data_IF_467163118281
#
_entry.id   IF_467163118281
#
_cell.length_a   1.000
_cell.length_b   1.000
_cell.length_c   1.000
_cell.angle_alpha   90.00
_cell.angle_beta   90.00
_cell.angle_gamma   90.00
#
_symmetry.space_group_name_H-M   'P 1'
#
loop_
_entity.id
_entity.type
_entity.pdbx_description
1 polymer ?
#
# COMPACT_ATOMS: atom_id res chain seq x y z
N UNK A 1 25.67 -5.94 25.24
CA UNK A 1 24.66 -6.16 24.56
C UNK A 1 24.68 -5.20 22.97
N UNK A 2 24.48 -5.76 21.78
CA UNK A 2 24.54 -5.39 21.03
C UNK A 2 23.05 -4.73 20.38
N UNK A 3 23.50 -3.46 20.33
CA UNK A 3 22.23 -2.55 20.17
C UNK A 3 21.26 -2.71 18.68
N UNK A 4 20.18 -2.97 19.27
CA UNK A 4 18.98 -3.45 18.15
C UNK A 4 18.84 -2.36 17.19
N UNK A 5 18.95 -2.46 15.72
CA UNK A 5 19.01 -1.13 15.22
C UNK A 5 17.41 -1.03 14.56
N UNK A 6 16.83 0.12 14.60
CA UNK A 6 15.38 0.41 14.56
C UNK A 6 15.32 0.59 12.64
N UNK A 7 14.08 0.10 12.20
CA UNK A 7 13.84 0.78 10.63
C UNK A 7 12.51 1.64 10.81
N UNK A 8 12.61 2.38 10.48
CA UNK A 8 11.11 2.86 10.71
C UNK A 8 10.03 2.84 8.91
N UNK A 9 9.32 1.97 9.00
CA UNK A 9 8.84 2.05 7.38
C UNK A 9 7.50 3.29 7.78
N UNK A 10 7.30 3.99 6.59
CA UNK A 10 6.73 5.56 6.42
C UNK A 10 5.94 5.88 5.72
N UNK A 11 5.19 6.86 5.19
CA UNK A 11 3.88 6.65 4.14
C UNK A 11 2.88 6.16 4.12
N UNK A 12 2.57 5.32 4.28
CA UNK A 12 1.43 4.30 4.28
C UNK A 12 1.01 4.02 5.26
N UNK A 13 -0.48 4.08 4.76
CA UNK A 13 -2.14 3.93 6.11
C UNK A 13 -2.70 2.82 5.94
N UNK A 14 -3.20 2.22 6.92
CA UNK A 14 -4.11 1.39 6.79
C UNK A 14 -3.03 -0.47 7.40
N UNK A 15 -1.76 -0.13 8.29
CA UNK A 15 -1.39 -1.32 8.86
C UNK A 15 -1.78 -1.22 10.15
N UNK A 16 -2.14 -2.50 10.71
CA UNK A 16 -2.16 -3.84 10.15
C UNK A 16 -3.14 -4.21 8.95
N UNK A 17 -4.02 -3.92 8.95
CA UNK A 17 -5.04 -4.31 8.15
C UNK A 17 -5.63 -3.39 6.43
N UNK A 18 -4.85 -3.87 5.82
CA UNK A 18 -5.24 -3.21 4.52
C UNK A 18 -4.92 -4.26 3.27
N UNK A 19 -4.91 -3.40 2.44
CA UNK A 19 -5.00 -3.84 0.99
C UNK A 19 -3.63 -4.64 0.24
N UNK A 20 -3.15 -4.57 -0.68
CA UNK A 20 -1.80 -4.98 -1.09
C UNK A 20 -0.55 -4.70 -0.71
N UNK A 21 -0.31 -2.95 -0.76
CA UNK A 21 0.34 -2.14 -0.43
C UNK A 21 0.71 -2.62 0.98
N UNK A 22 -0.20 -2.37 1.86
CA UNK A 22 0.25 -3.10 3.49
C UNK A 22 0.34 -4.18 3.22
N UNK A 23 0.07 -5.21 3.18
CA UNK A 23 0.93 -6.71 2.61
C UNK A 23 2.36 -6.53 2.28
N UNK A 24 2.81 -5.93 1.11
CA UNK A 24 3.75 -5.64 0.82
C UNK A 24 4.75 -5.11 1.78
N UNK A 25 4.06 -3.68 2.19
CA UNK A 25 4.80 -3.22 3.58
C UNK A 25 4.86 -4.39 4.76
N UNK A 26 4.20 -5.60 4.72
CA UNK A 26 4.52 -6.30 6.09
C UNK A 26 5.16 -7.72 5.65
N UNK A 27 5.38 -7.95 4.44
CA UNK A 27 6.33 -9.01 3.87
C UNK A 27 7.79 -8.30 3.56
N UNK A 28 7.96 -7.02 3.45
CA UNK A 28 9.17 -6.04 3.56
C UNK A 28 9.43 -6.34 4.97
N UNK A 29 8.82 -5.57 5.93
CA UNK A 29 9.07 -5.72 6.99
C UNK A 29 9.34 -7.05 7.66
N UNK A 30 8.65 -8.29 7.54
CA UNK A 30 9.18 -9.93 8.10
C UNK A 30 10.22 -9.93 7.21
N UNK A 31 10.67 -9.60 6.75
CA UNK A 31 11.79 -9.94 5.59
C UNK A 31 13.29 -9.23 6.68
N UNK A 32 12.76 -7.61 6.50
CA UNK A 32 13.90 -7.02 7.45
C UNK A 32 13.76 -7.39 8.54
N UNK A 33 13.56 -8.18 9.55
CA UNK A 33 13.18 -8.44 10.97
C UNK A 33 14.26 -9.27 11.21
N UNK A 34 14.75 -8.95 11.96
CA UNK A 34 15.88 -10.05 12.24
C UNK A 34 16.41 -9.93 13.65
N UNK A 35 17.52 -10.67 14.10
CA UNK A 35 17.69 -10.61 16.09
C UNK A 35 18.24 -9.79 16.52
N UNK A 36 18.79 -8.34 15.42
CA UNK A 36 19.28 -7.05 15.67
C UNK A 36 18.66 -5.96 15.08
N UNK A 37 17.52 -6.23 14.03
CA UNK A 37 16.84 -5.24 13.43
C UNK A 37 15.43 -5.73 13.67
N UNK A 38 15.23 -4.49 14.54
CA UNK A 38 13.44 -4.36 14.44
C UNK A 38 12.95 -3.31 13.54
N UNK A 39 11.59 -3.62 13.28
CA UNK A 39 10.90 -2.49 12.35
C UNK A 39 9.75 -2.22 12.87
N UNK A 40 9.85 -0.58 12.78
CA UNK A 40 8.84 0.32 13.41
C UNK A 40 7.89 0.31 12.36
N UNK A 41 6.49 0.35 12.08
CA UNK A 41 5.65 1.05 11.19
C UNK A 41 5.04 2.13 12.05
N UNK A 42 4.85 3.29 11.39
CA UNK A 42 4.43 4.21 11.63
C UNK A 42 2.79 4.96 10.83
N UNK A 43 2.13 4.38 11.24
CA UNK A 43 0.93 5.02 10.26
C UNK A 43 0.42 6.71 11.22
N UNK A 44 0.45 7.47 10.12
CA UNK A 44 0.52 8.91 10.62
C UNK A 44 -1.21 9.26 11.05
N UNK A 45 -1.75 8.38 10.71
CA UNK A 45 -2.96 8.52 10.96
C UNK A 45 -4.24 7.62 10.65
N UNK A 46 -5.50 7.61 11.70
CA UNK A 46 -6.20 6.33 11.46
C UNK A 46 -6.87 6.38 10.02
N UNK A 47 -7.30 4.80 9.44
CA UNK A 47 -7.76 4.97 8.22
C UNK A 47 -8.62 4.25 8.25
N UNK A 48 -8.67 3.27 9.25
CA UNK A 48 -9.95 2.39 9.76
C UNK A 48 -11.66 2.65 10.27
N UNK A 49 -12.73 1.92 9.26
CA UNK A 49 -13.65 2.23 9.93
C UNK A 49 -14.15 1.69 10.94
N UNK A 50 -14.76 2.16 12.57
CA UNK A 50 -15.00 1.59 13.88
C UNK A 50 -15.79 0.35 13.78
N UNK A 51 -16.24 -0.09 12.43
CA UNK A 51 -16.54 -1.79 12.68
C UNK A 51 -15.09 -2.82 12.26
N UNK A 52 -14.46 -1.78 11.25
CA UNK A 52 -13.07 -2.92 11.15
C UNK A 52 -12.15 -2.72 12.21
N UNK A 53 -11.85 -1.94 12.54
CA UNK A 53 -11.13 -1.51 13.97
C UNK A 53 -11.59 -2.76 14.91
N UNK A 54 -13.08 -2.60 14.94
CA UNK A 54 -13.23 -3.69 16.27
C UNK A 54 -13.46 -5.24 16.00
N UNK A 55 -13.50 -5.66 14.48
CA UNK A 55 -13.63 -6.78 13.95
C UNK A 55 -12.20 -7.50 14.16
N UNK A 56 -10.97 -6.54 13.16
CA UNK A 56 -9.39 -7.26 13.30
C UNK A 56 -9.26 -6.29 14.85
N UNK A 57 -9.63 -5.83 15.55
CA UNK A 57 -9.04 -5.86 17.51
C UNK A 57 -7.90 -4.41 16.95
N UNK A 58 -7.97 -3.55 16.06
CA UNK A 58 -6.62 -3.10 15.47
C UNK A 58 -6.68 -1.73 16.66
N UNK A 59 -5.43 -1.76 17.57
CA UNK A 59 -5.08 -0.84 18.60
C UNK A 59 -4.86 0.45 18.15
N UNK A 60 -4.49 1.77 19.08
CA UNK A 60 -3.34 2.35 19.00
C UNK A 60 -2.13 2.32 18.33
N UNK A 61 -1.80 1.00 18.83
CA UNK A 61 -0.48 0.95 18.66
C UNK A 61 -0.53 -1.02 18.95
N UNK A 62 0.37 -1.35 18.72
CA UNK A 62 0.15 -2.98 19.02
C UNK A 62 1.60 -3.99 18.05
N UNK A 63 1.31 -5.20 17.81
CA UNK A 63 2.11 -6.13 17.35
C UNK A 63 1.42 -6.89 16.12
N UNK A 64 1.55 -6.95 15.44
CA UNK A 64 0.86 -7.87 14.23
C UNK A 64 1.70 -8.64 13.33
N UNK A 65 1.61 -10.21 13.34
CA UNK A 65 2.64 -10.53 12.81
C UNK A 65 3.92 -10.59 12.86
N UNK A 66 4.20 -10.02 14.25
CA UNK A 66 5.65 -9.65 14.86
C UNK A 66 6.02 -8.06 14.27
N UNK A 67 5.32 -7.79 13.91
CA UNK A 67 5.68 -6.47 13.66
C UNK A 67 5.53 -5.06 14.19
N UNK A 68 6.01 -4.51 15.20
CA UNK A 68 5.78 -3.49 15.74
C UNK A 68 5.17 -2.47 14.76
N UNK A 69 3.60 -1.43 15.26
CA UNK A 69 2.74 -0.60 14.91
C UNK A 69 2.22 0.53 15.72
N UNK A 70 2.16 1.85 14.96
CA UNK A 70 1.68 3.07 16.13
C UNK A 70 1.19 3.60 14.83
N UNK A 71 -0.31 4.35 15.59
CA UNK A 71 -1.11 5.68 15.32
C UNK A 71 -0.61 6.38 15.84
N UNK A 72 0.75 7.29 14.84
CA UNK A 72 0.90 8.76 15.77
C UNK A 72 0.02 9.77 16.04
N UNK A 73 -1.77 10.04 15.13
CA UNK A 73 -2.64 10.47 15.42
C UNK A 73 -3.14 10.21 17.00
N UNK A 74 -3.30 9.46 17.97
CA UNK A 74 -3.67 8.82 18.72
C UNK A 74 -4.75 7.45 18.76
N UNK A 75 -5.27 7.75 17.18
CA UNK A 75 -6.66 6.66 16.96
C UNK A 75 -6.25 5.84 15.80
N UNK A 76 -6.75 4.59 15.46
CA UNK A 76 -6.67 3.95 14.15
C UNK A 76 -7.91 4.46 12.80
N UNK A 77 -8.95 5.51 14.16
CA UNK A 77 -9.95 5.29 13.21
C UNK A 77 -10.09 6.73 12.34
N UNK A 78 -10.61 6.32 11.31
CA UNK A 78 -11.35 7.25 9.99
C UNK A 78 -12.54 8.26 10.43
N UNK A 79 -12.46 9.71 11.28
CA UNK A 79 -13.78 10.13 11.41
C UNK A 79 -14.71 10.59 10.33
N UNK A 80 -15.68 10.59 10.52
CA UNK A 80 -16.79 11.55 9.23
C UNK A 80 -16.68 12.67 9.30
N UNK A 81 -16.13 13.22 10.63
CA UNK A 81 -16.41 14.62 10.66
C UNK A 81 -15.33 15.21 10.42
N UNK A 82 -15.31 16.06 9.19
CA UNK A 82 -14.32 17.41 8.72
C UNK A 82 -13.44 18.00 9.77
N UNK A 83 -14.03 18.73 10.89
CA UNK A 83 -12.95 19.01 11.53
C UNK A 83 -12.09 18.04 11.89
N UNK A 84 -12.65 16.87 13.43
CA UNK A 84 -11.91 16.26 13.41
C UNK A 84 -10.82 15.76 12.86
N UNK A 85 -11.30 15.11 11.31
CA UNK A 85 -10.51 14.97 10.19
C UNK A 85 -8.84 15.33 10.60
N UNK A 86 -9.19 16.71 10.41
CA UNK A 86 -8.40 17.42 9.86
C UNK A 86 -7.74 17.68 11.26
N UNK A 87 -7.99 18.05 12.40
CA UNK A 87 -7.45 17.79 13.75
C UNK A 87 -6.86 16.76 13.74
N UNK A 88 -7.06 15.73 13.34
CA UNK A 88 -6.05 13.99 13.65
C UNK A 88 -4.87 14.26 12.39
N UNK A 89 -5.44 15.21 11.69
CA UNK A 89 -3.86 14.95 10.83
C UNK A 89 -2.84 16.25 11.46
N UNK A 90 -3.09 17.33 11.74
CA UNK A 90 -2.33 18.13 12.58
C UNK A 90 -1.45 16.62 13.95
N UNK A 91 -2.58 16.69 14.42
CA UNK A 91 -2.37 15.82 15.33
C UNK A 91 -1.00 14.59 14.61
N UNK A 92 -1.76 14.00 14.39
CA UNK A 92 -0.73 12.53 13.40
C UNK A 92 0.89 13.37 12.72
N UNK A 93 0.80 14.23 12.49
CA UNK A 93 2.06 14.65 11.78
C UNK A 93 2.91 15.23 13.24
N UNK A 94 2.19 15.81 13.84
CA UNK A 94 3.18 16.04 14.80
C UNK A 94 3.68 14.81 15.89
N UNK A 95 3.21 13.88 15.95
CA UNK A 95 3.07 12.75 16.50
C UNK A 95 3.84 11.96 15.83
N UNK A 96 4.05 11.92 14.71
CA UNK A 96 4.56 11.32 13.87
C UNK A 96 6.42 12.03 14.03
N UNK A 97 6.14 13.44 13.73
CA UNK A 97 7.90 13.87 14.58
C UNK A 97 8.55 13.52 15.55
N UNK A 98 7.47 13.47 16.53
CA UNK A 98 8.20 13.30 18.05
C UNK A 98 8.83 11.58 18.32
N UNK A 99 7.92 10.74 17.18
CA UNK A 99 7.92 9.24 17.60
C UNK A 99 9.61 9.09 16.18
N UNK A 100 9.90 10.20 15.35
CA UNK A 100 10.48 9.43 14.47
C UNK A 100 11.68 9.94 15.28
N UNK A 101 12.01 10.95 15.72
CA UNK A 101 13.07 11.84 16.99
C UNK A 101 13.41 10.86 17.80
N UNK A 102 12.07 10.43 18.65
CA UNK A 102 12.45 9.44 19.92
C UNK A 102 12.96 8.57 19.47
N UNK A 103 12.93 7.75 17.83
CA UNK A 103 13.54 6.30 17.91
C UNK A 103 14.86 6.73 17.42
N UNK A 104 15.13 7.57 16.71
CA UNK A 104 16.51 7.98 16.04
C UNK A 104 17.07 8.12 17.41
N UNK A 105 16.86 8.94 18.66
CA UNK A 105 17.35 9.06 19.71
C UNK A 105 17.84 7.76 20.80
N UNK A 106 17.13 7.39 20.93
CA UNK A 106 16.88 5.97 22.03
C UNK A 106 16.87 4.65 21.31
N UNK A 107 16.51 4.30 20.02
CA UNK A 107 16.35 3.50 19.48
C UNK A 107 17.66 3.21 18.27
N UNK A 108 18.14 3.67 18.28
CA UNK A 108 19.36 3.72 16.54
C UNK A 108 18.75 3.80 15.85
N UNK A 109 17.14 4.50 15.18
CA UNK A 109 16.81 4.74 14.11
C UNK A 109 17.44 5.29 12.95
N UNK A 110 18.23 4.65 12.23
CA UNK A 110 19.12 4.61 11.07
C UNK A 110 18.72 4.97 9.55
N UNK A 111 17.63 4.07 9.29
CA UNK A 111 17.10 4.00 8.06
C UNK A 111 15.52 4.46 8.20
N UNK A 112 14.94 4.75 7.42
CA UNK A 112 13.21 4.66 7.02
C UNK A 112 13.32 4.24 6.15
N UNK A 113 12.38 3.56 5.65
CA UNK A 113 11.48 2.44 4.23
C UNK A 113 10.26 4.16 4.03
N UNK A 114 10.06 4.60 3.01
CA UNK A 114 8.88 5.60 2.92
C UNK A 114 8.49 5.15 1.63
N UNK A 115 7.33 4.54 1.76
CA UNK A 115 5.62 4.39 0.55
C UNK A 115 4.92 5.30 0.60
N UNK A 116 4.85 6.28 -0.48
CA UNK A 116 4.05 7.52 -0.51
C UNK A 116 4.02 7.61 -2.28
N UNK A 117 2.77 7.79 -2.37
CA UNK A 117 2.82 8.83 -3.69
C UNK A 117 2.43 10.46 -3.50
N UNK A 118 2.80 10.74 -2.14
CA UNK A 118 2.73 12.24 -2.03
C UNK A 118 4.05 12.98 -2.07
N UNK A 119 4.64 13.42 -3.23
CA UNK A 119 6.17 14.40 -3.07
C UNK A 119 6.28 15.20 -2.34
N UNK A 120 5.34 15.60 -1.29
CA UNK A 120 5.24 17.14 -0.41
C UNK A 120 5.94 16.13 0.86
N UNK A 121 4.99 14.85 0.92
CA UNK A 121 4.93 13.97 2.06
C UNK A 121 6.91 13.15 1.55
N UNK A 122 7.15 13.13 0.68
CA UNK A 122 8.25 12.49 0.85
C UNK A 122 9.94 13.55 0.92
N UNK A 123 9.26 14.45 0.50
CA UNK A 123 10.12 15.94 0.72
C UNK A 123 10.53 16.15 2.06
N UNK A 124 9.00 15.84 3.02
CA UNK A 124 8.83 16.33 4.31
C UNK A 124 10.22 14.99 5.02
N UNK A 125 9.72 13.36 4.60
CA UNK A 125 10.65 12.66 5.62
C UNK A 125 11.98 13.22 4.79
N UNK A 126 11.95 13.61 3.81
CA UNK A 126 13.62 14.06 3.25
C UNK A 126 14.18 14.82 3.83
N UNK A 127 13.60 16.15 4.42
CA UNK A 127 13.98 16.89 5.17
C UNK A 127 14.04 16.79 6.94
N UNK A 128 13.71 15.49 7.29
CA UNK A 128 13.28 15.42 8.66
C UNK A 128 14.95 14.53 8.47
N UNK A 129 15.32 13.58 7.52
CA UNK A 129 16.34 12.56 7.68
C UNK A 129 17.47 13.77 7.88
N UNK A 130 17.33 14.51 6.86
CA UNK A 130 19.01 15.33 7.13
C UNK A 130 19.20 15.77 8.58
N UNK A 131 18.21 16.20 8.70
CA UNK A 131 18.89 16.65 10.05
C UNK A 131 19.06 15.69 11.10
N UNK A 132 18.28 14.77 10.99
CA UNK A 132 17.99 13.47 12.13
C UNK A 132 19.56 12.07 11.47
N UNK A 133 19.91 12.21 10.33
CA UNK A 133 21.16 11.77 10.06
C UNK A 133 20.38 10.22 9.85
N UNK A 134 19.30 10.49 9.05
CA UNK A 134 18.81 8.78 8.91
C UNK A 134 18.45 8.66 7.14
N UNK A 135 18.74 7.69 6.85
CA UNK A 135 18.66 7.58 5.50
C UNK A 135 17.29 6.98 4.73
N UNK A 136 16.67 7.39 3.48
CA UNK A 136 15.66 7.32 2.95
C UNK A 136 15.96 6.24 2.18
N UNK A 137 15.07 4.99 2.29
CA UNK A 137 14.91 3.83 1.14
C UNK A 137 13.48 4.38 0.73
N UNK A 138 13.54 4.62 -0.75
CA UNK A 138 12.20 4.80 -0.82
C UNK A 138 11.65 3.63 -2.02
N UNK A 139 10.14 3.07 -1.65
CA UNK A 139 9.15 1.59 -1.89
C UNK A 139 8.66 2.32 -2.91
N UNK A 140 9.26 2.55 -3.83
CA UNK A 140 8.69 2.59 -5.48
C UNK A 140 8.01 1.53 -6.51
N UNK A 141 6.10 1.34 -5.86
CA UNK A 141 5.62 0.69 -6.84
C UNK A 141 4.78 1.08 -7.77
N UNK A 142 4.50 2.54 -8.32
CA UNK A 142 3.21 2.90 -8.84
C UNK A 142 4.36 3.27 -10.26
N UNK A 143 3.75 3.50 -11.51
CA UNK A 143 4.41 4.97 -12.05
C UNK A 143 2.83 5.55 -12.53
N UNK A 144 2.81 6.68 -11.94
CA UNK A 144 1.89 7.63 -11.72
C UNK A 144 1.01 8.36 -13.23
N UNK A 145 2.20 8.55 -13.31
CA UNK A 145 1.35 8.95 -14.72
C UNK A 145 1.30 8.01 -15.99
N UNK A 146 1.31 6.86 -15.64
CA UNK A 146 0.03 5.58 -16.53
C UNK A 146 -1.01 5.71 -15.99
N UNK A 147 -1.27 6.49 -14.68
CA UNK A 147 -2.67 6.60 -14.14
C UNK A 147 -3.62 7.56 -14.48
N UNK A 148 -3.14 8.22 -14.83
CA UNK A 148 -3.48 9.90 -15.66
C UNK A 148 -4.62 9.80 -16.59
N UNK A 149 -4.53 8.07 -17.41
CA UNK A 149 -5.12 8.49 -18.60
C UNK A 149 -6.77 7.48 -18.08
N UNK A 150 -6.93 7.14 -16.78
CA UNK A 150 -7.83 6.49 -16.21
C UNK A 150 -8.70 7.40 -14.59
N UNK A 151 -8.83 8.20 -14.94
CA UNK A 151 -9.40 9.82 -14.13
C UNK A 151 -9.50 10.68 -14.82
N UNK A 152 -10.84 11.49 -14.98
CA UNK A 152 -11.10 12.21 -16.02
C UNK A 152 -10.87 13.70 -15.25
N UNK A 153 -10.15 13.26 -13.72
CA UNK A 153 -10.03 14.76 -12.82
C UNK A 153 -9.24 14.17 -11.66
N UNK A 154 -7.75 14.55 -11.84
CA UNK A 154 -6.90 14.91 -11.24
C UNK A 154 -5.10 15.16 -12.38
N UNK A 155 -5.24 16.36 -12.74
CA UNK A 155 -4.18 17.39 -11.57
C UNK A 155 -2.90 16.94 -12.12
N UNK A 156 -1.89 17.71 -12.90
CA UNK A 156 -0.84 17.91 -13.53
C UNK A 156 0.51 17.65 -12.45
N UNK A 157 0.37 17.27 -10.95
CA UNK A 157 0.92 17.18 -9.86
C UNK A 157 1.54 15.32 -10.27
N UNK A 158 1.05 14.66 -10.99
CA UNK A 158 1.32 13.10 -10.88
C UNK A 158 2.51 13.18 -11.58
N UNK A 159 2.93 13.77 -13.26
CA UNK A 159 4.11 13.96 -13.74
C UNK A 159 5.02 14.94 -12.89
N UNK A 160 4.76 15.24 -12.17
CA UNK A 160 5.80 15.95 -11.13
C UNK A 160 6.23 15.42 -10.08
N UNK A 161 5.37 14.21 -9.55
CA UNK A 161 6.31 13.09 -8.83
C UNK A 161 7.48 12.00 -9.52
N UNK A 162 6.99 11.56 -10.86
CA UNK A 162 7.31 10.70 -11.29
C UNK A 162 9.02 11.05 -12.01
N UNK A 163 8.68 12.28 -11.99
CA UNK A 163 10.17 12.72 -12.55
C UNK A 163 11.36 13.67 -11.06
N UNK A 164 10.59 13.76 -10.33
CA UNK A 164 11.21 14.16 -8.69
C UNK A 164 11.26 13.25 -7.89
N UNK A 165 10.76 12.38 -7.56
CA UNK A 165 10.72 11.52 -6.41
C UNK A 165 12.35 10.86 -6.12
N UNK A 166 13.21 11.14 -6.92
CA UNK A 166 14.64 10.50 -6.65
C UNK A 166 15.48 11.45 -6.03
N UNK A 167 14.73 12.92 -5.96
CA UNK A 167 15.73 13.33 -5.50
C UNK A 167 15.86 13.47 -4.00
N UNK A 168 14.79 12.77 -3.56
CA UNK A 168 14.35 12.71 -2.28
C UNK A 168 14.73 11.44 -1.47
N UNK A 169 15.22 10.82 -2.69
CA UNK A 169 15.70 9.21 -1.47
C UNK A 169 17.07 9.14 -1.56
N UNK A 170 17.55 8.49 -0.46
CA UNK A 170 19.65 7.56 -0.56
C UNK A 170 19.46 6.35 -1.42
N UNK A 171 18.28 5.95 -1.36
CA UNK A 171 18.36 4.46 -2.12
C UNK A 171 16.76 4.12 -2.81
N UNK A 172 16.46 2.86 -3.32
CA UNK A 172 15.17 2.87 -3.62
C UNK A 172 14.76 1.02 -3.82
N UNK A 173 13.32 0.77 -3.04
CA UNK A 173 13.10 -0.83 -3.48
C UNK A 173 12.00 -0.53 -4.52
N UNK A 174 11.74 -1.26 -5.46
CA UNK A 174 11.59 -0.93 -6.77
C UNK A 174 10.92 -2.51 -7.17
N UNK A 175 9.47 -2.17 -7.12
CA UNK A 175 8.77 -4.11 -7.47
C UNK A 175 9.16 -4.67 -8.93
N UNK A 176 9.64 -3.85 -9.97
CA UNK A 176 9.40 -4.52 -11.65
C UNK A 176 10.75 -3.80 -11.98
N UNK A 177 10.85 -4.89 -13.32
CA UNK A 177 11.91 -4.32 -14.00
C UNK A 177 11.92 -3.08 -14.54
N UNK A 178 10.47 -2.68 -15.55
CA UNK A 178 10.10 -2.02 -15.85
C UNK A 178 9.93 0.06 -14.95
N UNK A 179 9.97 -0.36 -13.69
CA UNK A 179 10.31 0.59 -12.77
C UNK A 179 11.51 1.09 -12.58
N UNK A 180 12.45 0.08 -12.21
CA UNK A 180 13.63 -0.02 -12.50
C UNK A 180 14.58 0.67 -13.80
N UNK A 181 13.89 0.27 -15.25
CA UNK A 181 13.84 1.56 -15.95
C UNK A 181 13.82 2.57 -15.95
N UNK A 182 12.98 3.06 -15.68
CA UNK A 182 12.60 4.56 -15.37
C UNK A 182 13.63 4.40 -14.06
N UNK A 183 13.46 4.11 -13.01
CA UNK A 183 14.55 5.05 -12.04
C UNK A 183 15.80 5.15 -12.55
N UNK A 184 16.61 3.84 -13.50
CA UNK A 184 18.08 3.78 -14.14
C UNK A 184 18.06 5.28 -15.07
N UNK A 185 16.76 6.04 -15.57
CA UNK A 185 17.06 6.75 -16.59
C UNK A 185 17.16 8.47 -15.38
N UNK A 186 16.70 8.29 -14.05
CA UNK A 186 16.77 9.17 -13.11
C UNK A 186 17.96 9.54 -12.32
N UNK A 187 17.97 8.70 -11.72
CA UNK A 187 19.47 8.22 -11.08
C UNK A 187 20.27 7.07 -10.57
N UNK A 188 21.32 7.55 -10.35
CA UNK A 188 22.78 6.56 -10.10
C UNK A 188 22.65 5.84 -8.66
N UNK A 189 21.75 6.02 -8.03
CA UNK A 189 21.13 5.67 -6.35
C UNK A 189 21.44 4.27 -6.32
N UNK A 190 21.52 3.16 -5.26
CA UNK A 190 21.24 2.36 -5.38
C UNK A 190 20.11 1.63 -5.04
N UNK A 191 19.84 0.70 -5.68
CA UNK A 191 18.38 -0.07 -5.70
C UNK A 191 18.49 -1.45 -5.56
N UNK A 192 17.27 -1.83 -4.78
CA UNK A 192 16.98 -3.28 -4.46
C UNK A 192 15.54 -3.69 -5.73
N UNK A 193 15.56 -4.46 -6.42
CA UNK A 193 14.30 -5.41 -6.91
C UNK A 193 13.37 -6.45 -6.06
N UNK A 194 12.89 -5.82 -5.61
CA UNK A 194 11.83 -6.63 -4.77
C UNK A 194 10.65 -7.12 -5.51
N UNK A 195 10.27 -7.70 -5.87
CA UNK A 195 8.80 -8.60 -6.64
C UNK A 195 7.62 -8.44 -5.54
N UNK A 196 6.53 -8.88 -5.93
CA UNK A 196 5.48 -8.79 -5.35
C UNK A 196 5.76 -9.87 -4.38
N UNK A 197 5.62 -10.05 -2.78
CA UNK A 197 6.26 -11.12 -2.02
C UNK A 197 4.90 -11.75 -1.67
N UNK A 198 4.99 -12.86 -1.56
CA UNK A 198 3.53 -13.93 -0.91
C UNK A 198 4.11 -14.78 0.17
N UNK A 199 3.30 -14.59 1.44
CA UNK A 199 3.24 -15.78 2.65
C UNK A 199 3.01 -17.41 1.76
N UNK A 200 3.61 -18.01 1.17
CA UNK A 200 3.45 -19.41 0.77
C UNK A 200 2.83 -20.36 1.88
N UNK A 201 3.60 -20.33 3.27
CA UNK A 201 2.78 -20.95 3.84
C UNK A 201 1.49 -20.23 4.48
N UNK A 202 1.28 -19.51 4.73
CA UNK A 202 0.12 -18.60 5.45
C UNK A 202 -1.32 -19.47 3.92
N UNK A 203 -1.08 -19.48 2.60
CA UNK A 203 -2.05 -19.64 1.56
C UNK A 203 -2.41 -20.98 1.46
N UNK A 204 -0.37 -22.20 1.67
CA UNK A 204 -0.62 -23.61 1.33
C UNK A 204 -1.76 -24.02 2.83
N UNK A 205 -2.01 -23.73 3.63
CA UNK A 205 -2.65 -24.06 4.56
C UNK A 205 -4.46 -23.52 4.46
N UNK A 206 -4.48 -22.94 3.43
CA UNK A 206 -5.95 -22.67 3.06
C UNK A 206 -6.33 -23.85 2.11
N UNK A 207 -7.48 -24.38 2.84
CA UNK A 207 -8.10 -26.03 2.00
C UNK A 207 -8.58 -25.80 0.62
N UNK A 208 -8.11 -26.22 -0.09
CA UNK A 208 -8.45 -25.75 -1.64
C UNK A 208 -9.77 -26.58 -1.56
N UNK A 209 -10.95 -26.21 -2.19
CA UNK A 209 -12.60 -26.99 -2.32
C UNK A 209 -12.15 -26.93 -3.95
N UNK A 210 -12.10 -28.05 -4.66
CA UNK A 210 -12.17 -28.43 -5.92
C UNK A 210 -13.76 -28.11 -6.44
N UNK A 211 -13.06 -26.80 -7.68
CA UNK A 211 -14.72 -26.85 -7.90
C UNK A 211 -14.84 -27.69 -9.17
N UNK A 212 -16.53 -27.68 -9.15
CA UNK A 212 -17.32 -28.18 -10.04
C UNK A 212 -17.49 -28.03 -11.66
N UNK A 213 -16.69 -27.15 -11.86
CA UNK A 213 -17.20 -25.99 -12.94
C UNK A 213 -15.27 -25.71 -13.26
N UNK A 214 -15.05 -25.59 -14.99
CA UNK A 214 -13.90 -24.60 -14.63
C UNK A 214 -14.47 -23.17 -14.67
N UNK A 215 -13.33 -22.35 -14.25
CA UNK A 215 -14.04 -20.75 -14.18
C UNK A 215 -12.18 -20.18 -14.37
N UNK A 216 -12.29 -18.88 -14.91
CA UNK A 216 -11.83 -17.95 -15.01
C UNK A 216 -12.08 -16.99 -13.72
N UNK A 217 -11.14 -16.81 -12.86
CA UNK A 217 -11.18 -15.64 -11.65
C UNK A 217 -10.22 -14.42 -12.25
N UNK A 218 -11.45 -13.15 -11.61
CA UNK A 218 -10.59 -12.26 -11.69
C UNK A 218 -11.20 -11.28 -10.99
N UNK A 219 -9.83 -10.74 -9.75
CA UNK A 219 -10.09 -10.11 -8.57
C UNK A 219 -9.87 -8.56 -8.43
N UNK A 220 -10.66 -7.84 -8.67
CA UNK A 220 -10.16 -6.59 -8.53
C UNK A 220 -11.27 -5.29 -8.23
N UNK A 221 -11.05 -4.16 -7.91
CA UNK A 221 -11.28 -3.12 -7.03
C UNK A 221 -12.38 -1.94 -8.10
N UNK A 222 -13.06 -1.53 -7.91
CA UNK A 222 -14.11 -0.75 -8.94
C UNK A 222 -13.01 0.61 -8.92
N UNK A 223 -11.72 0.77 -8.89
CA UNK A 223 -10.61 1.57 -9.54
C UNK A 223 -10.36 1.46 -10.64
N UNK A 224 -10.83 -0.12 -11.17
CA UNK A 224 -10.32 -0.57 -12.58
C UNK A 224 -11.68 -1.09 -13.40
N UNK A 225 -12.55 -0.20 -13.50
CA UNK A 225 -13.58 -0.79 -14.16
C UNK A 225 -13.23 -0.58 -15.46
N UNK A 226 -12.59 0.06 -16.24
CA UNK A 226 -12.01 -0.22 -17.68
C UNK A 226 -11.26 -1.46 -18.01
N UNK A 227 -10.85 -2.01 -17.01
CA UNK A 227 -9.84 -3.39 -17.45
C UNK A 227 -11.27 -4.60 -17.04
N UNK A 228 -12.51 -4.41 -15.83
CA UNK A 228 -13.21 -5.12 -15.52
C UNK A 228 -13.85 -5.78 -16.72
N UNK A 229 -14.39 -4.19 -17.45
CA UNK A 229 -15.53 -4.46 -18.83
C UNK A 229 -14.87 -5.10 -19.99
N UNK A 230 -13.48 -4.74 -20.13
CA UNK A 230 -12.55 -5.41 -20.67
C UNK A 230 -12.20 -7.06 -20.70
N UNK A 231 -12.19 -7.69 -19.50
CA UNK A 231 -12.11 -9.26 -19.15
C UNK A 231 -13.45 -9.87 -19.49
N UNK A 232 -14.78 -8.88 -19.24
CA UNK A 232 -16.00 -9.26 -19.65
C UNK A 232 -16.08 -9.12 -20.76
N UNK A 233 -15.46 -8.56 -21.90
CA UNK A 233 -16.20 -8.50 -23.41
C UNK A 233 -14.99 -9.36 -23.81
N UNK A 234 -13.82 -9.54 -23.16
CA UNK A 234 -12.74 -10.52 -24.05
C UNK A 234 -13.50 -11.89 -23.76
N UNK A 235 -13.94 -12.22 -22.61
CA UNK A 235 -15.24 -12.99 -21.93
C UNK A 235 -15.81 -13.79 -22.87
N UNK A 236 -16.66 -12.57 -23.04
CA UNK A 236 -18.00 -13.42 -23.77
C UNK A 236 -17.68 -13.26 -25.25
N UNK A 237 -16.43 -12.52 -25.97
CA UNK A 237 -15.93 -13.19 -27.12
C UNK A 237 -15.53 -13.98 -27.28
N UNK A 238 -15.04 -14.83 -26.39
CA UNK A 238 -14.31 -16.01 -26.68
C UNK A 238 -14.94 -17.35 -26.48
N UNK A 239 -14.47 -17.85 -26.52
CA UNK A 239 -15.55 -19.85 -26.95
C UNK A 239 -15.42 -20.48 -25.78
N UNK A 240 -14.97 -19.67 -24.47
CA UNK A 240 -14.83 -20.10 -23.10
C UNK A 240 -16.21 -20.07 -22.70
N UNK A 241 -17.58 -19.08 -23.02
CA UNK A 241 -18.61 -19.29 -23.07
C UNK A 241 -19.27 -19.84 -23.27
N UNK A 242 -19.22 -20.70 -24.45
CA UNK A 242 -19.95 -21.67 -24.92
C UNK A 242 -19.41 -23.12 -24.46
N UNK A 243 -18.48 -22.85 -24.20
CA UNK A 243 -17.87 -23.99 -23.52
C UNK A 243 -17.95 -24.39 -22.00
N UNK A 244 -18.97 -23.63 -21.37
CA UNK A 244 -19.51 -24.05 -20.06
C UNK A 244 -18.22 -23.83 -18.84
N UNK A 245 -17.17 -22.84 -19.39
CA UNK A 245 -16.18 -21.92 -18.64
C UNK A 245 -17.03 -21.07 -18.39
N UNK A 246 -16.92 -21.24 -16.67
CA UNK A 246 -17.55 -19.58 -15.89
C UNK A 246 -16.59 -18.61 -16.09
N UNK A 247 -17.03 -17.09 -15.93
CA UNK A 247 -16.21 -16.06 -15.23
C UNK A 247 -16.67 -15.44 -14.13
N UNK A 248 -16.09 -15.69 -13.18
CA UNK A 248 -16.39 -15.14 -11.35
C UNK A 248 -15.38 -13.94 -11.54
N UNK A 249 -16.60 -12.87 -10.80
CA UNK A 249 -15.31 -11.49 -10.53
C UNK A 249 -15.44 -11.26 -9.26
N UNK A 250 -14.91 -11.16 -8.39
CA UNK A 250 -14.40 -10.63 -7.42
C UNK A 250 -14.00 -9.27 -7.15
N UNK A 251 -15.08 -8.34 -6.81
CA UNK A 251 -14.74 -7.12 -7.23
C UNK A 251 -15.33 -6.45 -5.62
N UNK A 252 -14.40 -5.30 -4.89
CA UNK A 252 -14.26 -4.67 -4.16
C UNK A 252 -14.35 -2.78 -4.24
N UNK A 253 -15.14 -1.97 -3.90
CA UNK A 253 -15.26 -0.59 -3.80
C UNK A 253 -16.42 0.25 -3.51
N UNK A 254 -16.73 0.56 -4.46
CA UNK A 254 -18.08 1.27 -4.35
C UNK A 254 -19.24 0.70 -4.85
N UNK A 255 -20.19 0.75 -3.98
CA UNK A 255 -21.31 -0.27 -4.05
C UNK A 255 -22.33 0.68 -5.20
N UNK A 256 -22.10 1.60 -5.97
CA UNK A 256 -23.02 2.21 -6.72
C UNK A 256 -22.47 1.74 -8.14
N UNK A 257 -21.09 1.58 -8.33
CA UNK A 257 -20.23 1.10 -9.33
C UNK A 257 -20.50 -0.55 -9.42
N UNK A 258 -20.58 -0.91 -8.24
CA UNK A 258 -20.74 -2.33 -8.14
C UNK A 258 -22.21 -3.01 -8.54
N UNK A 259 -22.86 -2.08 -8.70
CA UNK A 259 -24.61 -2.52 -8.75
C UNK A 259 -24.80 -2.17 -10.02
N UNK A 260 -24.14 -1.14 -10.23
CA UNK A 260 -24.30 -1.09 -12.28
C UNK A 260 -23.74 -1.74 -12.91
N UNK A 261 -22.42 -2.63 -12.58
CA UNK A 261 -21.59 -3.56 -13.16
C UNK A 261 -22.65 -5.18 -12.95
N UNK A 262 -23.40 -5.06 -12.11
CA UNK A 262 -24.20 -6.29 -12.21
C UNK A 262 -25.39 -6.10 -12.91
N UNK A 263 -25.88 -4.65 -12.77
CA UNK A 263 -27.06 -4.36 -14.02
C UNK A 263 -26.67 -4.87 -15.29
N UNK A 264 -25.75 -4.37 -15.67
CA UNK A 264 -24.93 -4.80 -16.93
C UNK A 264 -24.85 -6.18 -17.48
N UNK A 265 -24.48 -6.69 -16.50
CA UNK A 265 -24.37 -8.58 -16.58
C UNK A 265 -25.67 -8.97 -17.10
N UNK A 266 -26.54 -8.88 -15.93
CA UNK A 266 -28.04 -9.36 -15.66
C UNK A 266 -28.99 -8.85 -17.68
N UNK A 267 -28.27 -7.83 -17.99
CA UNK A 267 -29.04 -7.56 -18.88
C UNK A 267 -28.79 -8.71 -20.05
N UNK A 268 -27.52 -9.51 -20.49
CA UNK A 268 -27.13 -10.49 -20.96
C UNK A 268 -27.62 -11.72 -20.93
N UNK A 269 -28.40 -11.98 -19.77
CA UNK A 269 -28.86 -13.15 -19.41
C UNK A 269 -30.69 -13.52 -20.09
N UNK A 270 -31.31 -12.24 -19.99
CA UNK A 270 -32.14 -12.49 -21.07
C UNK A 270 -32.20 -12.14 -22.16
#
# INVERSE_FOLDING_TARGET
>A
MKRIKTILYLGQRSFPAGMASTQRQLQIAKTIKNEDTRVLVINRKGSHTSAKAKSENIKVSGVFEGIEYVYSSGTPLYPKNFVVRNFLKVCGLVGEFFIIVWNRLTKNATCAIVSSSDLFLLKYYWMLSRVLKIKIVYDYVEYFASLEDRSITETKNEKNFDTNFHHYADAFIIISSFLEEHVKKLSTKPYLIVPPIIDFEKYSKIESKPSETNYFLYCASTFYMDVIYFIIDAYRKSASSSRGVALILVITGDNDKIALLKSSIAQDIL
#
